data_IF_097058402009
#
_entry.id   IF_097058402009
#
_cell.length_a   1.000
_cell.length_b   1.000
_cell.length_c   1.000
_cell.angle_alpha   90.00
_cell.angle_beta   90.00
_cell.angle_gamma   90.00
#
_symmetry.space_group_name_H-M   'P 1'
#
loop_
_entity.id
_entity.type
_entity.pdbx_description
1 polymer ?
#
# COMPACT_ATOMS: atom_id res chain seq x y z
N UNK A 1 -16.69 -1.08 16.77
CA UNK A 1 -17.06 -0.51 15.53
C UNK A 1 -16.29 0.19 15.07
N UNK A 2 -15.50 1.33 15.95
CA UNK A 2 -14.39 1.78 15.53
C UNK A 2 -13.11 1.51 15.37
N UNK A 3 -12.76 0.04 16.19
CA UNK A 3 -11.73 -0.95 16.29
C UNK A 3 -11.81 -1.98 14.78
N UNK A 4 -12.59 -1.81 13.88
CA UNK A 4 -12.55 -2.33 12.27
C UNK A 4 -11.92 -1.27 11.69
N UNK A 5 -11.92 -0.22 11.57
CA UNK A 5 -11.51 1.19 10.73
C UNK A 5 -10.05 1.21 11.55
N UNK A 6 -9.61 1.13 12.90
CA UNK A 6 -8.67 1.17 13.40
C UNK A 6 -7.33 -0.18 12.37
N UNK A 7 -8.32 -1.24 13.13
CA UNK A 7 -7.29 -2.49 12.14
C UNK A 7 -7.56 -1.80 10.93
N UNK A 8 -7.97 -1.73 10.45
CA UNK A 8 -7.92 -1.57 8.94
C UNK A 8 -6.74 -0.22 8.70
N UNK A 9 -6.62 0.87 8.97
CA UNK A 9 -5.40 1.69 9.00
C UNK A 9 -4.65 1.01 9.34
N UNK A 10 -4.27 0.56 10.69
CA UNK A 10 -3.41 0.13 10.97
C UNK A 10 -2.34 -0.70 9.52
N UNK A 11 -3.22 -2.18 9.26
CA UNK A 11 -2.91 -2.93 8.10
C UNK A 11 -2.59 -1.62 6.94
N UNK A 12 -3.50 -1.13 6.64
CA UNK A 12 -3.54 -0.39 4.97
C UNK A 12 -2.25 0.33 5.08
N UNK A 13 -1.57 1.30 5.70
CA UNK A 13 -0.70 2.27 6.36
C UNK A 13 0.80 1.48 5.73
N UNK A 14 1.44 0.26 6.73
CA UNK A 14 2.30 -0.47 6.18
C UNK A 14 2.17 -0.85 4.61
N UNK A 15 1.03 -1.11 4.22
CA UNK A 15 0.92 -2.05 2.65
C UNK A 15 0.88 -0.89 2.18
N UNK A 16 0.11 0.10 2.27
CA UNK A 16 0.75 1.45 1.08
C UNK A 16 1.61 1.92 1.00
N UNK A 17 2.55 2.36 2.34
CA UNK A 17 4.09 2.35 2.16
C UNK A 17 4.62 1.43 1.39
N UNK A 18 4.90 0.43 1.66
CA UNK A 18 5.19 -1.09 0.38
C UNK A 18 5.00 -1.09 -0.76
N UNK A 19 3.14 -0.71 -1.06
CA UNK A 19 3.08 -0.36 -2.43
C UNK A 19 3.42 0.73 -3.44
N UNK A 20 3.63 2.11 -2.87
CA UNK A 20 3.88 3.30 -3.27
C UNK A 20 5.44 2.65 -3.70
N UNK A 21 6.56 2.02 -2.99
CA UNK A 21 8.23 1.63 -3.15
C UNK A 21 8.17 0.82 -4.34
N UNK A 22 7.59 -0.16 -4.46
CA UNK A 22 7.62 -1.21 -5.37
C UNK A 22 6.98 -0.24 -6.73
N UNK A 23 5.70 -0.05 -6.44
CA UNK A 23 4.91 0.76 -8.15
C UNK A 23 6.31 1.94 -8.44
N UNK A 24 6.66 2.91 -7.30
CA UNK A 24 7.86 3.12 -7.97
C UNK A 24 8.77 2.83 -8.56
N UNK A 25 9.65 1.81 -8.19
CA UNK A 25 10.75 0.88 -8.81
C UNK A 25 10.29 0.05 -9.56
N UNK A 26 9.18 -0.39 -9.93
CA UNK A 26 8.63 -0.97 -10.81
C UNK A 26 8.35 0.19 -12.84
N UNK A 27 8.40 1.47 -12.14
CA UNK A 27 7.68 2.33 -12.93
C UNK A 27 9.52 2.96 -13.55
N UNK A 28 10.50 3.30 -12.46
CA UNK A 28 11.86 3.20 -12.62
C UNK A 28 12.87 2.18 -13.01
N UNK A 29 12.19 1.06 -12.98
CA UNK A 29 13.10 0.16 -13.11
C UNK A 29 14.40 0.24 -13.85
N UNK A 30 14.50 0.84 -14.67
CA UNK A 30 15.76 1.30 -15.75
C UNK A 30 16.93 1.72 -14.81
N UNK A 31 16.64 2.94 -14.03
CA UNK A 31 17.21 3.34 -12.89
C UNK A 31 17.55 2.14 -12.06
N UNK A 32 16.75 1.86 -11.71
CA UNK A 32 16.97 0.91 -10.18
C UNK A 32 17.38 -0.82 -10.58
N UNK A 33 17.49 -1.24 -12.00
CA UNK A 33 18.52 -1.67 -12.26
C UNK A 33 19.74 -2.18 -11.74
N UNK A 34 20.42 -0.40 -12.76
CA UNK A 34 21.74 -0.35 -12.10
C UNK A 34 22.14 0.05 -10.68
N UNK A 35 21.01 0.56 -10.25
CA UNK A 35 21.08 0.72 -8.58
C UNK A 35 20.07 0.08 -7.22
N UNK A 36 20.50 -1.07 -7.39
CA UNK A 36 19.75 -1.83 -6.81
C UNK A 36 19.48 -1.75 -4.72
N UNK A 37 20.84 -1.11 -4.42
CA UNK A 37 21.13 -0.94 -3.74
C UNK A 37 19.83 -0.20 -2.66
N UNK A 38 19.77 0.74 -3.84
CA UNK A 38 18.50 2.23 -3.58
C UNK A 38 17.41 1.62 -3.48
N UNK A 39 16.94 0.41 -3.74
CA UNK A 39 15.42 0.09 -3.94
C UNK A 39 14.62 0.43 -2.41
N UNK A 40 15.85 -0.34 -1.47
CA UNK A 40 15.04 -0.23 -0.11
C UNK A 40 15.38 1.03 0.50
N UNK A 41 16.20 1.91 0.01
CA UNK A 41 16.37 3.38 0.49
C UNK A 41 15.00 4.17 0.18
N UNK A 42 14.36 4.38 1.39
CA UNK A 42 13.04 4.69 1.23
C UNK A 42 13.26 6.26 1.99
N UNK A 43 14.15 6.49 2.18
CA UNK A 43 14.80 7.94 2.91
C UNK A 43 15.37 8.66 1.69
N UNK A 44 15.42 8.30 0.91
CA UNK A 44 15.91 9.36 -0.77
C UNK A 44 14.42 9.53 -1.38
N UNK A 45 13.92 9.83 -0.91
CA UNK A 45 12.66 9.79 -1.81
C UNK A 45 12.35 8.84 -2.72
N UNK A 46 11.19 9.08 -3.42
CA UNK A 46 10.53 8.28 -4.45
C UNK A 46 9.27 7.60 -3.83
N UNK A 47 8.50 8.05 -3.60
CA UNK A 47 7.42 7.76 -3.14
C UNK A 47 5.90 7.77 -4.52
N UNK A 48 5.31 7.24 -4.95
CA UNK A 48 4.93 7.16 -6.17
C UNK A 48 3.10 6.89 -4.81
N UNK A 49 2.22 8.22 -5.44
CA UNK A 49 1.05 7.96 -4.39
C UNK A 49 -0.38 6.87 -5.13
N UNK A 50 0.20 6.91 -7.05
CA UNK A 50 -0.75 5.09 -7.15
C UNK A 50 -0.30 4.15 -6.27
N UNK A 51 1.08 3.96 -6.12
CA UNK A 51 1.16 2.88 -6.18
C UNK A 51 0.44 2.47 -4.45
N UNK A 52 0.27 3.80 -3.62
CA UNK A 52 0.00 3.34 -2.46
C UNK A 52 -1.83 3.33 -2.35
N UNK A 53 -2.41 4.08 -3.47
CA UNK A 53 -3.71 3.72 -3.53
C UNK A 53 -3.99 2.73 -4.17
N UNK A 54 -2.92 2.10 -5.14
CA UNK A 54 -3.24 0.73 -5.49
C UNK A 54 -3.49 -0.53 -4.34
N UNK A 55 -2.13 -0.64 -3.28
CA UNK A 55 -1.95 -1.41 -2.19
C UNK A 55 -3.10 -0.93 -1.33
N UNK A 56 -3.73 0.41 -0.85
CA UNK A 56 -4.77 0.48 -0.04
C UNK A 56 -5.92 -0.26 -0.67
N UNK A 57 -6.27 -0.44 -1.44
CA UNK A 57 -7.23 -0.87 -2.32
C UNK A 57 -7.64 -2.49 -2.07
N UNK A 58 -6.04 -3.04 -2.34
CA UNK A 58 -6.51 -4.26 -2.72
C UNK A 58 -6.24 -4.86 -1.28
N UNK A 59 -5.73 -4.10 -0.27
CA UNK A 59 -5.67 -4.83 1.40
C UNK A 59 -6.85 -4.04 2.19
N UNK A 60 -7.55 -3.14 1.63
CA UNK A 60 -9.04 -3.23 1.85
C UNK A 60 -9.90 -4.38 1.29
N UNK A 61 -9.68 -4.43 -0.06
CA UNK A 61 -10.97 -5.58 -0.55
C UNK A 61 -10.37 -6.95 0.03
N UNK A 62 -9.19 -7.40 0.22
CA UNK A 62 -9.08 -8.41 1.14
C UNK A 62 -9.25 -8.46 2.67
N UNK A 63 -9.52 -6.93 3.14
CA UNK A 63 -9.60 -7.44 4.72
C UNK A 63 -11.09 -7.37 4.60
N UNK A 64 -11.83 -6.46 3.80
CA UNK A 64 -13.76 -6.73 3.54
C UNK A 64 -13.56 -8.50 3.52
N UNK A 65 -12.88 -9.20 2.29
CA UNK A 65 -13.43 -10.83 1.83
C UNK A 65 -12.91 -11.56 3.43
N UNK A 66 -12.16 -11.40 4.33
CA UNK A 66 -11.45 -12.05 5.57
C UNK A 66 -12.32 -12.03 6.26
N UNK A 67 -13.03 -10.56 6.94
CA UNK A 67 -13.82 -10.15 7.97
C UNK A 67 -14.94 -10.81 7.06
N UNK A 68 -15.79 -10.73 5.93
CA UNK A 68 -16.98 -11.53 6.06
C UNK A 68 -17.77 -9.76 6.27
N UNK A 69 -17.29 -8.82 6.40
CA UNK A 69 -17.77 -7.19 5.78
C UNK A 69 -18.44 -6.92 4.64
N UNK A 70 -19.74 -6.71 5.02
CA UNK A 70 -20.27 -5.47 3.56
C UNK A 70 -19.14 -5.05 3.17
N UNK A 71 -18.51 -4.49 2.08
CA UNK A 71 -17.65 -3.39 1.85
C UNK A 71 -18.48 -2.08 2.34
N UNK A 72 -19.39 -1.52 2.04
CA UNK A 72 -20.56 -0.49 2.02
C UNK A 72 -20.50 0.18 3.73
N UNK A 73 -20.49 -1.53 4.81
CA UNK A 73 -20.33 -1.02 5.91
C UNK A 73 -19.02 -0.56 6.40
N UNK A 74 -17.99 -0.52 5.71
CA UNK A 74 -17.04 0.03 5.80
C UNK A 74 -16.59 1.44 5.64
N UNK A 75 -17.00 1.88 4.29
CA UNK A 75 -17.31 2.75 3.39
C UNK A 75 -18.14 4.25 3.89
N UNK A 76 -19.30 3.53 4.62
CA UNK A 76 -20.06 4.14 5.56
C UNK A 76 -19.77 4.64 6.61
#
# INVERSE_FOLDING_TARGET
KEDHILNLILWALPFALIGARLYYVAFEWSYYAAHPSEIIAIWHGGIAIYGALIASVIVFAIYCRVKWLPAWLVLD
#
